data_IF_762350776717
#
_entry.id   IF_762350776717
#
_cell.length_a   1.000
_cell.length_b   1.000
_cell.length_c   1.000
_cell.angle_alpha   90.00
_cell.angle_beta   90.00
_cell.angle_gamma   90.00
#
_symmetry.space_group_name_H-M   'P 1'
#
loop_
_entity.id
_entity.type
_entity.pdbx_description
1 polymer ?
#
# COMPACT_ATOMS: atom_id res chain seq x y z
N UNK A 1 -19.72 4.43 -6.32
CA UNK A 1 -18.15 5.10 -6.27
C UNK A 1 -17.93 3.62 -7.03
N UNK A 2 -17.38 2.18 -6.98
CA UNK A 2 -16.61 1.02 -7.29
C UNK A 2 -17.41 0.98 -8.61
N UNK A 3 -18.49 1.50 -9.26
CA UNK A 3 -19.08 0.99 -10.65
C UNK A 3 -18.35 2.48 -11.46
N UNK A 4 -18.10 3.31 -11.06
CA UNK A 4 -17.94 4.44 -11.72
C UNK A 4 -16.98 4.20 -11.79
N UNK A 5 -15.74 4.08 -11.33
CA UNK A 5 -14.63 4.02 -11.15
C UNK A 5 -13.27 3.84 -11.96
N UNK A 6 -12.51 3.81 -12.65
CA UNK A 6 -11.59 3.06 -13.89
C UNK A 6 -10.51 2.59 -13.47
N UNK A 7 -10.23 3.43 -12.17
CA UNK A 7 -8.51 2.83 -11.81
C UNK A 7 -8.77 1.62 -10.69
N UNK A 8 -8.02 0.30 -11.12
CA UNK A 8 -8.41 -0.75 -10.60
C UNK A 8 -7.58 -0.74 -9.30
N UNK A 9 -6.77 0.17 -8.62
CA UNK A 9 -6.48 0.00 -7.05
C UNK A 9 -7.94 0.64 -6.55
N UNK A 10 -8.27 1.73 -6.97
CA UNK A 10 -9.42 2.98 -6.31
C UNK A 10 -10.47 1.57 -6.18
N UNK A 11 -11.20 0.98 -7.90
CA UNK A 11 -12.38 0.59 -7.62
C UNK A 11 -11.82 -0.66 -6.37
N UNK A 12 -10.50 -1.70 -6.37
CA UNK A 12 -10.97 -2.86 -5.00
C UNK A 12 -10.93 -2.44 -4.07
N UNK A 13 -10.27 -1.24 -3.69
CA UNK A 13 -10.28 -0.15 -2.02
C UNK A 13 -11.72 0.40 -2.10
N UNK A 14 -12.91 0.95 -3.01
CA UNK A 14 -13.82 1.21 -2.78
C UNK A 14 -14.72 -0.29 -1.85
N UNK A 15 -14.66 -1.08 -2.99
CA UNK A 15 -14.78 -2.56 -1.98
C UNK A 15 -14.56 -2.93 -1.29
N UNK A 16 -13.35 -2.84 -0.23
CA UNK A 16 -13.09 -3.04 0.99
C UNK A 16 -14.05 -2.18 1.89
N UNK A 17 -14.43 -1.11 1.46
CA UNK A 17 -15.10 0.02 2.40
C UNK A 17 -16.84 -0.52 2.10
N UNK A 18 -17.13 -1.32 0.91
CA UNK A 18 -18.49 -1.73 0.78
C UNK A 18 -18.46 -2.80 1.42
N UNK A 19 -17.29 -4.26 1.35
CA UNK A 19 -16.91 -5.03 2.43
C UNK A 19 -17.32 -4.70 3.92
N UNK A 20 -16.69 -3.79 4.60
CA UNK A 20 -16.18 -3.35 5.74
C UNK A 20 -17.67 -2.67 6.35
N UNK A 21 -18.89 -2.24 5.61
CA UNK A 21 -20.20 -1.40 5.75
C UNK A 21 -20.75 -3.09 6.35
N UNK A 22 -20.83 -4.28 5.37
CA UNK A 22 -21.61 -5.11 5.57
C UNK A 22 -21.74 -5.34 7.50
N UNK A 23 -20.24 -5.68 7.54
CA UNK A 23 -19.70 -6.05 9.18
C UNK A 23 -19.95 -4.93 10.08
N UNK A 24 -19.99 -3.51 9.85
CA UNK A 24 -20.48 -2.47 10.49
C UNK A 24 -22.37 -2.66 10.78
N UNK A 25 -22.73 -2.70 9.46
CA UNK A 25 -24.45 -3.07 9.40
C UNK A 25 -24.77 -4.63 10.49
N UNK A 26 -24.14 -5.35 10.82
CA UNK A 26 -24.04 -6.66 11.31
C UNK A 26 -23.64 -6.39 12.47
N UNK A 27 -22.55 -5.39 12.56
CA UNK A 27 -22.55 -5.31 14.25
C UNK A 27 -23.97 -4.63 15.19
N UNK A 28 -24.49 -3.52 13.99
CA UNK A 28 -25.09 -2.70 14.18
C UNK A 28 -26.24 -3.16 14.20
N UNK A 29 -26.56 -4.44 13.96
CA UNK A 29 -28.16 -5.55 13.87
C UNK A 29 -27.74 -6.25 15.24
N UNK A 30 -26.86 -6.33 15.74
CA UNK A 30 -26.79 -6.66 17.40
C UNK A 30 -27.38 -8.04 17.92
N UNK A 31 -27.50 -8.68 16.83
CA UNK A 31 -28.32 -10.31 16.71
C UNK A 31 -26.86 -11.30 16.99
N UNK A 32 -26.77 -12.55 17.97
CA UNK A 32 -25.78 -13.34 17.84
C UNK A 32 -25.09 -13.62 16.29
N UNK A 33 -26.70 -14.12 15.47
CA UNK A 33 -26.43 -14.28 14.33
C UNK A 33 -25.48 -13.56 13.27
N UNK A 34 -25.97 -12.39 13.60
CA UNK A 34 -25.19 -11.08 12.97
C UNK A 34 -23.97 -10.75 13.12
N UNK A 35 -23.75 -10.92 14.75
CA UNK A 35 -22.19 -10.88 15.00
C UNK A 35 -21.18 -12.00 14.89
N UNK A 36 -21.78 -13.16 14.41
CA UNK A 36 -21.28 -14.23 13.74
C UNK A 36 -20.94 -13.92 12.71
N UNK A 37 -22.01 -13.74 11.71
CA UNK A 37 -21.91 -13.11 10.42
C UNK A 37 -20.52 -12.15 10.12
N UNK A 38 -20.36 -10.86 11.30
CA UNK A 38 -19.49 -10.00 10.75
C UNK A 38 -17.90 -10.75 11.02
N UNK A 39 -18.25 -11.39 11.98
CA UNK A 39 -16.83 -12.27 12.45
C UNK A 39 -16.62 -13.21 11.61
N UNK A 40 -17.29 -13.90 10.50
CA UNK A 40 -17.22 -14.96 9.42
C UNK A 40 -17.15 -13.97 8.11
N UNK A 41 -17.73 -13.04 8.18
CA UNK A 41 -17.24 -11.84 6.68
C UNK A 41 -16.07 -11.01 7.32
N UNK A 42 -15.52 -11.20 8.27
CA UNK A 42 -14.26 -10.29 8.37
C UNK A 42 -12.57 -11.35 7.88
N UNK A 43 -13.43 -12.73 8.87
CA UNK A 43 -12.01 -13.61 7.84
C UNK A 43 -12.00 -14.22 6.55
N UNK A 44 -13.16 -14.16 5.65
CA UNK A 44 -13.58 -14.31 4.88
C UNK A 44 -13.30 -13.30 3.98
N UNK A 45 -13.26 -12.35 3.89
CA UNK A 45 -13.26 -11.15 3.40
C UNK A 45 -11.71 -10.20 3.02
N UNK A 46 -10.72 -10.75 4.49
CA UNK A 46 -9.16 -10.83 4.01
C UNK A 46 -9.01 -11.53 3.27
N UNK A 47 -9.25 -13.01 2.92
CA UNK A 47 -8.47 -14.04 2.03
C UNK A 47 -9.00 -14.00 0.41
N UNK A 48 -10.04 -13.35 0.44
CA UNK A 48 -10.84 -13.84 -0.96
C UNK A 48 -9.92 -11.86 -1.78
N UNK A 49 -10.11 -10.95 -0.64
CA UNK A 49 -9.49 -9.69 -0.79
C UNK A 49 -8.14 -10.05 -1.18
N UNK A 50 -7.80 -10.51 -0.52
CA UNK A 50 -6.04 -10.57 -0.70
C UNK A 50 -6.16 -11.47 -2.33
N UNK A 51 -6.72 -12.50 -2.62
CA UNK A 51 -6.72 -12.94 -3.82
C UNK A 51 -7.53 -12.11 -5.19
N UNK A 52 -7.95 -11.04 -4.57
CA UNK A 52 -8.02 -10.14 -5.92
C UNK A 52 -7.40 -9.23 -5.90
N UNK A 53 -6.97 -8.37 -4.87
CA UNK A 53 -5.46 -7.32 -4.79
C UNK A 53 -4.29 -7.87 -5.50
N UNK A 54 -4.09 -9.49 -5.34
CA UNK A 54 -2.63 -9.54 -6.01
C UNK A 54 -2.90 -10.28 -7.74
N UNK A 55 -4.81 -10.70 -7.66
CA UNK A 55 -5.00 -11.22 -8.59
C UNK A 55 -4.48 -9.54 -10.17
N UNK A 56 -5.13 -8.75 -9.57
CA UNK A 56 -5.28 -7.46 -10.57
C UNK A 56 -3.56 -6.74 -10.03
N UNK A 57 -3.01 -7.04 -9.21
CA UNK A 57 -1.49 -6.87 -9.05
C UNK A 57 -0.60 -7.62 -10.15
N UNK A 58 -1.02 -8.68 -10.03
CA UNK A 58 -0.02 -9.11 -11.35
C UNK A 58 -0.34 -8.86 -12.78
N UNK A 59 -1.63 -8.02 -12.77
CA UNK A 59 -2.22 -7.83 -14.28
C UNK A 59 -1.00 -6.83 -14.09
N UNK A 60 -1.42 -5.69 -13.12
CA UNK A 60 -0.18 -4.62 -12.93
C UNK A 60 0.82 -4.78 -13.24
N UNK A 61 1.57 -5.43 -12.40
CA UNK A 61 3.13 -5.97 -12.29
C UNK A 61 3.26 -5.90 -13.63
N UNK A 62 2.38 -6.90 -15.00
CA UNK A 62 2.79 -7.29 -15.94
C UNK A 62 2.72 -6.41 -17.49
N UNK A 63 1.65 -5.62 -17.23
CA UNK A 63 1.20 -4.81 -18.09
C UNK A 63 2.11 -3.24 -18.11
N UNK A 64 2.24 -2.83 -16.68
CA UNK A 64 2.49 -1.46 -16.38
C UNK A 64 1.30 -0.65 -15.96
N UNK A 65 0.08 -1.25 -16.80
CA UNK A 65 -1.44 -0.35 -16.42
C UNK A 65 -2.01 -0.60 -15.36
N UNK A 66 -2.81 0.45 -14.66
CA UNK A 66 -3.34 0.87 -13.39
C UNK A 66 -5.10 0.89 -13.90
N UNK A 67 -5.54 1.33 -15.47
CA UNK A 67 -6.60 1.58 -15.60
C UNK A 67 -7.18 0.62 -16.35
N UNK A 68 -8.24 0.04 -16.51
CA UNK A 68 -9.59 -0.78 -16.63
C UNK A 68 -9.24 -0.15 -18.69
N UNK A 69 -9.50 0.90 -18.58
CA UNK A 69 -9.65 1.57 -20.12
C UNK A 69 -8.26 1.11 -20.82
N UNK A 70 -7.05 1.12 -20.26
CA UNK A 70 -5.85 0.87 -20.89
C UNK A 70 -5.91 -0.78 -21.13
N UNK A 71 -6.56 -1.66 -20.71
CA UNK A 71 -5.89 -3.02 -20.65
C UNK A 71 -7.08 -3.60 -21.99
N UNK A 72 -8.58 -3.09 -22.17
CA UNK A 72 -9.21 -3.57 -22.98
C UNK A 72 -8.99 -3.63 -24.00
N UNK A 73 -9.07 -4.86 -24.73
CA UNK A 73 -8.65 -5.71 -25.87
C UNK A 73 -7.26 -5.79 -26.44
N UNK A 74 -6.54 -6.57 -25.27
CA UNK A 74 -5.37 -6.86 -25.52
C UNK A 74 -5.49 -8.45 -25.06
N UNK A 75 -6.31 -9.03 -25.28
CA UNK A 75 -6.88 -10.40 -24.90
C UNK A 75 -6.01 -11.24 -23.94
N UNK A 76 -6.09 -10.51 -22.83
CA UNK A 76 -4.90 -10.90 -21.49
C UNK A 76 -5.53 -12.46 -21.16
N UNK A 77 -7.04 -13.17 -21.32
CA UNK A 77 -7.25 -13.97 -21.10
C UNK A 77 -6.65 -14.79 -21.99
N UNK A 78 -5.90 -15.02 -22.89
CA UNK A 78 -5.21 -15.77 -23.27
C UNK A 78 -3.91 -15.89 -22.75
N UNK A 79 -3.13 -14.45 -22.35
CA UNK A 79 -1.87 -14.57 -22.10
C UNK A 79 -1.52 -15.03 -20.58
N UNK A 80 -2.79 -14.85 -20.03
CA UNK A 80 -3.10 -15.03 -18.43
C UNK A 80 -3.84 -15.77 -18.23
N UNK A 81 -3.91 -16.95 -18.72
CA UNK A 81 -5.26 -17.58 -18.09
C UNK A 81 -5.79 -17.94 -16.57
N UNK A 82 -4.63 -18.32 -16.03
CA UNK A 82 -4.47 -18.56 -14.30
C UNK A 82 -4.18 -17.88 -13.86
N UNK A 83 -3.95 -16.49 -13.82
CA UNK A 83 -4.10 -15.37 -13.12
C UNK A 83 -5.64 -15.14 -13.17
N UNK A 84 -6.74 -15.09 -14.60
CA UNK A 84 -7.49 -14.74 -14.77
C UNK A 84 -8.95 -15.80 -13.43
N UNK A 85 -8.55 -16.91 -13.79
CA UNK A 85 -9.17 -18.34 -13.03
C UNK A 85 -8.55 -17.99 -11.59
N UNK A 86 -7.58 -17.57 -11.32
CA UNK A 86 -7.93 -17.47 -9.83
C UNK A 86 -8.19 -15.67 -9.11
N UNK A 87 -7.92 -15.24 -10.07
CA UNK A 87 -9.20 -14.16 -9.85
C UNK A 87 -10.14 -14.35 -9.95
N UNK A 88 -11.02 -15.03 -11.01
CA UNK A 88 -12.55 -15.19 -10.85
C UNK A 88 -12.75 -15.73 -9.13
N UNK A 89 -11.94 -16.95 -8.81
CA UNK A 89 -12.35 -17.24 -7.63
C UNK A 89 -12.43 -16.40 -6.46
N UNK A 90 -11.79 -15.34 -6.07
CA UNK A 90 -11.84 -14.20 -5.50
C UNK A 90 -12.87 -13.28 -6.09
N UNK A 91 -13.50 -13.28 -6.93
CA UNK A 91 -14.58 -12.45 -7.28
C UNK A 91 -15.92 -12.89 -7.31
N UNK A 92 -15.93 -14.19 -7.45
CA UNK A 92 -16.86 -15.42 -7.21
C UNK A 92 -17.44 -15.21 -5.51
N UNK A 93 -16.05 -15.28 -4.99
CA UNK A 93 -16.04 -15.44 -3.09
C UNK A 93 -17.02 -13.68 -2.83
N UNK A 94 -16.40 -12.55 -3.27
CA UNK A 94 -16.44 -11.48 -2.95
C UNK A 94 -18.30 -11.04 -3.26
N UNK A 95 -18.31 -11.95 -4.36
CA UNK A 95 -19.63 -11.75 -5.13
C UNK A 95 -20.78 -12.45 -4.40
N UNK A 96 -20.64 -13.71 -3.42
CA UNK A 96 -21.63 -14.65 -2.72
C UNK A 96 -22.05 -15.59 -3.32
N UNK A 97 -20.94 -15.98 -4.61
CA UNK A 97 -21.38 -16.74 -5.51
C UNK A 97 -21.44 -18.20 -4.31
N UNK A 98 -22.54 -19.23 -4.77
CA UNK A 98 -22.37 -20.00 -3.88
C UNK A 98 -21.18 -21.25 -4.05
N UNK A 99 -20.94 -22.10 -2.92
CA UNK A 99 -20.17 -23.32 -2.75
C UNK A 99 -18.49 -22.29 -2.30
N UNK A 100 -18.79 -20.87 -2.62
CA UNK A 100 -18.16 -20.34 -2.20
C UNK A 100 -17.81 -18.91 -1.29
N UNK A 101 -16.77 -19.30 0.01
CA UNK A 101 -16.70 -18.69 1.20
C UNK A 101 -17.69 -16.90 1.72
N UNK A 102 -17.20 -16.38 0.56
CA UNK A 102 -18.25 -14.90 0.83
C UNK A 102 -19.59 -15.64 0.67
N UNK A 103 -20.33 -16.67 0.09
CA UNK A 103 -21.82 -16.55 0.44
C UNK A 103 -22.42 -17.10 1.60
N UNK A 104 -20.88 -18.19 2.59
CA UNK A 104 -21.60 -18.60 3.57
C UNK A 104 -21.67 -17.41 4.25
N UNK A 105 -20.62 -16.66 4.85
CA UNK A 105 -20.29 -15.38 5.65
C UNK A 105 -21.48 -14.19 4.95
N UNK A 106 -21.59 -13.92 4.12
CA UNK A 106 -22.75 -12.73 3.31
C UNK A 106 -23.75 -12.54 3.95
N UNK A 107 -24.35 -13.93 3.34
CA UNK A 107 -26.15 -14.35 3.37
C UNK A 107 -26.08 -14.97 4.82
N UNK A 108 -25.26 -14.90 5.54
CA UNK A 108 -25.50 -15.02 7.33
C UNK A 108 -26.00 -13.13 8.02
N UNK A 109 -25.00 -12.39 7.06
CA UNK A 109 -25.58 -11.18 7.71
C UNK A 109 -26.88 -10.71 7.12
N UNK A 110 -27.42 -11.12 5.57
CA UNK A 110 -28.13 -10.83 4.91
C UNK A 110 -29.56 -11.24 5.60
N UNK A 111 -29.43 -12.64 6.32
CA UNK A 111 -30.30 -13.83 6.62
C UNK A 111 -30.84 -13.08 8.01
N UNK A 112 -29.75 -12.53 8.82
CA UNK A 112 -30.28 -11.56 9.98
C UNK A 112 -30.58 -10.77 10.58
N UNK A 113 -30.64 -9.63 9.15
CA UNK A 113 -31.48 -9.14 9.07
C UNK A 113 -32.91 -8.99 8.71
N UNK A 114 -33.32 -10.08 7.86
CA UNK A 114 -34.55 -10.56 7.32
C UNK A 114 -35.11 -11.11 8.32
N UNK A 115 -34.24 -11.75 9.61
CA UNK A 115 -35.32 -12.65 10.88
C UNK A 115 -35.46 -11.09 11.67
N UNK A 116 -34.24 -10.66 12.43
CA UNK A 116 -34.69 -9.12 12.85
C UNK A 116 -36.17 -8.13 12.14
N UNK A 117 -36.60 -8.58 11.14
CA UNK A 117 -37.54 -7.63 10.54
C UNK A 117 -37.18 -6.47 9.86
N UNK A 118 -35.89 -6.30 9.59
CA UNK A 118 -35.09 -5.26 9.14
C UNK A 118 -35.31 -5.09 7.85
N UNK A 119 -36.62 -5.26 6.89
CA UNK A 119 -36.78 -4.85 5.30
C UNK A 119 -35.96 -4.06 4.64
N UNK A 120 -35.88 -2.78 5.01
CA UNK A 120 -35.22 -1.62 4.54
C UNK A 120 -33.58 -2.37 4.78
N UNK A 121 -33.00 -2.74 5.78
CA UNK A 121 -31.81 -2.91 5.50
C UNK A 121 -31.42 -4.20 4.64
N UNK A 122 -32.17 -5.43 5.15
CA UNK A 122 -32.00 -6.11 3.97
C UNK A 122 -31.70 -5.76 2.29
N UNK A 123 -33.06 -4.45 2.20
CA UNK A 123 -32.84 -5.15 0.83
C UNK A 123 -31.45 -3.86 0.56
N UNK A 124 -31.25 -2.90 1.31
CA UNK A 124 -29.85 -2.52 1.46
C UNK A 124 -28.78 -3.09 1.05
N UNK A 125 -28.28 -4.53 1.77
CA UNK A 125 -27.69 -5.39 1.66
C UNK A 125 -27.55 -6.17 0.66
N UNK A 126 -28.85 -6.47 -0.16
CA UNK A 126 -28.86 -7.08 -0.85
C UNK A 126 -28.41 -6.17 -2.62
N UNK A 127 -28.71 -4.93 -2.79
CA UNK A 127 -28.18 -3.74 -3.63
C UNK A 127 -27.03 -3.37 -3.63
N UNK A 128 -26.29 -3.75 -2.41
CA UNK A 128 -24.98 -3.48 -2.68
C UNK A 128 -24.16 -4.60 -2.67
N UNK A 129 -24.98 -6.01 -2.94
CA UNK A 129 -24.67 -7.45 -3.36
C UNK A 129 -24.51 -7.29 -4.57
N UNK A 130 -25.25 -6.69 -5.30
CA UNK A 130 -25.93 -6.69 -7.17
C UNK A 130 -24.75 -5.98 -7.53
N UNK A 131 -23.91 -4.51 -6.75
CA UNK A 131 -23.39 -3.57 -7.22
C UNK A 131 -21.86 -4.37 -6.67
N UNK A 132 -21.65 -5.35 -5.70
CA UNK A 132 -20.38 -6.05 -5.55
C UNK A 132 -20.30 -6.48 -7.14
N UNK A 133 -20.99 -7.67 -7.18
CA UNK A 133 -21.30 -8.73 -8.62
C UNK A 133 -20.62 -7.98 -10.25
N UNK A 134 -21.86 -6.67 -10.06
CA UNK A 134 -21.56 -6.46 -11.31
C UNK A 134 -20.04 -5.44 -11.09
N UNK A 135 -19.35 -4.98 -10.50
CA UNK A 135 -18.51 -3.95 -10.27
C UNK A 135 -16.94 -5.26 -10.21
N UNK A 136 -16.87 -5.96 -9.19
CA UNK A 136 -15.62 -6.66 -9.39
C UNK A 136 -16.33 -8.47 -10.12
N UNK A 137 -17.32 -8.55 -10.14
CA UNK A 137 -17.67 -10.24 -11.17
C UNK A 137 -17.44 -10.27 -12.14
N UNK A 138 -18.00 -9.02 -12.90
CA UNK A 138 -18.15 -8.72 -13.97
C UNK A 138 -17.57 -7.61 -14.46
N UNK A 139 -17.82 -6.41 -14.30
CA UNK A 139 -17.23 -5.14 -15.26
C UNK A 139 -15.60 -5.34 -14.98
N UNK A 140 -15.30 -5.68 -14.10
CA UNK A 140 -13.86 -5.55 -13.54
C UNK A 140 -13.05 -6.37 -14.30
N UNK A 141 -13.52 -7.47 -14.80
CA UNK A 141 -12.68 -8.92 -15.33
C UNK A 141 -13.25 -8.90 -16.61
N UNK A 142 -14.13 -8.54 -17.30
CA UNK A 142 -14.71 -7.98 -18.85
C UNK A 142 -13.70 -7.17 -19.19
N UNK A 143 -13.24 -6.08 -18.62
CA UNK A 143 -12.69 -4.47 -18.78
C UNK A 143 -10.98 -4.65 -19.39
N UNK A 144 -10.81 -5.83 -18.27
CA UNK A 144 -9.11 -6.55 -18.48
C UNK A 144 -8.99 -7.28 -18.95
N UNK A 145 -9.93 -8.45 -19.26
CA UNK A 145 -9.56 -9.56 -19.74
C UNK A 145 -9.92 -10.12 -20.75
N UNK A 146 -11.40 -9.31 -21.37
CA UNK A 146 -12.89 -9.78 -22.24
C UNK A 146 -13.14 -8.16 -23.07
N UNK A 147 -12.27 -7.29 -23.10
CA UNK A 147 -12.49 -6.07 -23.32
C UNK A 147 -12.34 -5.77 -25.06
N UNK A 148 -12.98 -5.38 -25.64
CA UNK A 148 -12.66 -4.66 -27.35
C UNK A 148 -11.72 -3.81 -27.59
N UNK A 149 -10.88 -3.83 -28.59
CA UNK A 149 -10.03 -2.93 -28.69
C UNK A 149 -10.43 -1.64 -29.05
N UNK A 150 -9.89 -0.65 -28.44
CA UNK A 150 -10.73 1.33 -28.24
C UNK A 150 -9.92 1.72 -29.68
N UNK A 151 -8.98 1.12 -30.72
CA UNK A 151 -8.40 1.79 -31.43
C UNK A 151 -6.77 2.02 -31.31
N UNK A 152 -6.40 2.05 -29.93
CA UNK A 152 -4.92 1.99 -29.27
C UNK A 152 -3.93 1.34 -29.59
N UNK A 153 -3.38 1.75 -30.34
CA UNK A 153 -2.21 0.26 -31.07
C UNK A 153 -0.91 0.07 -30.17
N UNK A 154 -1.10 0.92 -28.82
CA UNK A 154 0.16 0.52 -27.87
C UNK A 154 -0.16 -0.95 -27.72
N UNK A 155 1.13 -1.94 -28.38
CA UNK A 155 1.56 -3.11 -28.01
C UNK A 155 1.77 -3.36 -26.96
N UNK A 156 1.46 -3.92 -26.00
CA UNK A 156 1.83 -4.50 -24.88
C UNK A 156 3.10 -5.99 -25.46
N UNK A 157 3.74 -5.55 -25.94
CA UNK A 157 5.21 -6.93 -26.12
C UNK A 157 4.94 -7.69 -24.97
N UNK A 158 5.01 -8.45 -25.30
CA UNK A 158 5.58 -9.59 -24.22
C UNK A 158 4.84 -9.77 -22.66
N UNK A 159 3.10 -9.57 -22.98
CA UNK A 159 2.95 -10.25 -21.75
C UNK A 159 2.79 -11.44 -21.07
N UNK A 160 3.03 -12.19 -20.28
CA UNK A 160 3.14 -13.71 -20.03
C UNK A 160 2.77 -13.97 -18.26
N UNK A 161 1.93 -14.83 -18.23
CA UNK A 161 1.59 -15.09 -16.56
C UNK A 161 2.74 -14.65 -15.54
N UNK A 162 2.01 -14.44 -14.52
CA UNK A 162 3.35 -13.88 -13.50
C UNK A 162 4.30 -14.73 -13.16
N UNK A 163 5.60 -14.51 -12.19
CA UNK A 163 6.46 -15.67 -11.68
C UNK A 163 5.43 -16.64 -10.53
N UNK A 164 5.69 -17.79 -10.15
CA UNK A 164 4.97 -18.84 -10.19
C UNK A 164 4.74 -18.95 -8.42
N UNK A 165 5.99 -17.98 -7.57
CA UNK A 165 5.48 -17.57 -6.54
C UNK A 165 4.16 -16.91 -6.56
N UNK A 166 3.89 -15.83 -7.64
CA UNK A 166 2.68 -14.86 -7.51
C UNK A 166 1.83 -15.97 -7.64
N UNK A 167 1.88 -16.82 -8.21
CA UNK A 167 0.73 -17.28 -8.84
C UNK A 167 0.22 -18.92 -7.61
N UNK A 168 1.59 -19.29 -6.74
CA UNK A 168 1.24 -20.05 -5.99
C UNK A 168 0.57 -19.48 -4.37
N UNK A 169 0.85 -17.90 -4.13
CA UNK A 169 0.51 -17.46 -3.28
C UNK A 169 -1.43 -16.78 -3.35
N UNK A 170 -1.55 -16.73 -4.97
CA UNK A 170 -2.76 -16.29 -5.61
C UNK A 170 -3.74 -17.89 -5.21
N UNK A 171 -3.49 -19.13 -5.57
CA UNK A 171 -3.78 -20.02 -5.73
C UNK A 171 -4.35 -20.37 -3.89
N UNK A 172 -3.50 -20.61 -3.31
CA UNK A 172 -3.73 -20.83 -1.51
C UNK A 172 -4.98 -20.12 -0.76
N UNK A 173 -4.78 -18.61 -1.12
CA UNK A 173 -5.95 -17.51 -1.21
C UNK A 173 -7.10 -18.35 -1.59
N UNK A 174 -7.34 -19.03 -3.22
CA UNK A 174 -8.33 -19.03 -3.70
C UNK A 174 -8.79 -20.67 -2.94
N UNK A 175 -7.68 -21.53 -3.23
CA UNK A 175 -8.33 -22.85 -2.17
C UNK A 175 -8.70 -22.60 -1.35
N UNK A 176 -8.35 -22.03 -0.35
CA UNK A 176 -9.12 -21.37 1.02
C UNK A 176 -10.44 -20.80 0.87
N UNK A 177 -10.70 -19.94 0.02
CA UNK A 177 -12.06 -19.39 -0.72
C UNK A 177 -13.37 -20.67 -1.02
N UNK A 178 -12.39 -21.50 -1.50
CA UNK A 178 -13.50 -22.68 -1.53
C UNK A 178 -13.55 -23.81 -0.91
N UNK A 179 -12.66 -23.73 0.06
CA UNK A 179 -12.64 -25.17 1.33
C UNK A 179 -13.44 -24.45 2.07
N UNK A 180 -13.37 -23.05 2.56
CA UNK A 180 -14.03 -22.51 3.46
C UNK A 180 -16.16 -22.23 3.25
N UNK A 181 -15.54 -22.37 2.28
CA UNK A 181 -17.09 -22.18 1.09
C UNK A 181 -18.11 -23.80 1.28
N UNK A 182 -17.45 -24.53 0.48
CA UNK A 182 -17.63 -26.09 0.88
C UNK A 182 -17.78 -26.40 2.39
N UNK A 183 -17.21 -26.30 3.06
CA UNK A 183 -16.72 -26.88 4.66
C UNK A 183 -17.29 -25.67 5.33
N UNK A 184 -18.10 -25.17 5.39
CA UNK A 184 -18.31 -23.99 6.51
C UNK A 184 -18.46 -24.60 8.14
N UNK A 185 -18.60 -25.42 8.39
CA UNK A 185 -18.29 -26.01 9.42
C UNK A 185 -17.14 -25.51 10.11
N UNK A 186 -16.17 -25.48 9.46
CA UNK A 186 -14.19 -25.02 9.67
C UNK A 186 -14.78 -23.80 10.24
N UNK A 187 -15.55 -22.96 9.67
CA UNK A 187 -15.39 -21.20 9.97
C UNK A 187 -16.51 -21.24 11.01
N UNK A 188 -17.44 -22.14 11.29
CA UNK A 188 -18.70 -21.86 12.23
C UNK A 188 -18.12 -22.27 13.51
N UNK A 189 -17.48 -23.38 13.84
CA UNK A 189 -16.29 -23.56 15.00
C UNK A 189 -15.76 -22.94 15.31
N UNK A 190 -15.47 -21.41 15.16
CA UNK A 190 -14.51 -20.70 15.34
C UNK A 190 -14.88 -19.45 15.35
N UNK A 191 -16.41 -19.41 15.36
CA UNK A 191 -17.33 -18.08 15.64
C UNK A 191 -17.59 -18.36 17.52
N UNK A 192 -17.88 -17.13 17.60
CA UNK A 192 -18.00 -16.88 18.90
C UNK A 192 -19.28 -17.35 19.71
N UNK A 193 -20.55 -17.75 18.69
CA UNK A 193 -22.13 -18.07 19.30
C UNK A 193 -22.32 -19.11 18.60
N UNK A 194 -23.15 -19.88 18.75
CA UNK A 194 -23.92 -21.29 18.06
C UNK A 194 -24.56 -20.14 17.14
N UNK A 195 -24.14 -21.68 16.12
CA UNK A 195 -24.31 -21.64 14.59
C UNK A 195 -25.78 -22.35 14.39
N UNK A 196 -27.05 -21.61 14.51
CA UNK A 196 -27.96 -22.51 14.08
C UNK A 196 -28.22 -21.81 12.07
N UNK A 197 -27.18 -21.14 12.03
CA UNK A 197 -27.53 -20.55 10.29
C UNK A 197 -27.29 -21.65 9.01
N UNK A 198 -27.79 -22.36 8.81
CA UNK A 198 -27.70 -23.53 6.89
C UNK A 198 -27.47 -22.62 6.16
N UNK A 199 -26.12 -22.06 5.70
CA UNK A 199 -26.48 -21.18 4.00
C UNK A 199 -26.49 -21.27 2.73
N UNK A 200 -26.84 -23.31 2.61
CA UNK A 200 -27.38 -24.02 1.84
C UNK A 200 -28.37 -24.44 1.64
N UNK A 201 -29.60 -23.97 2.15
CA UNK A 201 -30.92 -23.69 2.52
C UNK A 201 -31.46 -22.81 1.25
N UNK A 202 -32.68 -23.98 0.27
CA UNK A 202 -32.92 -23.71 -0.90
C UNK A 202 -33.07 -22.07 -0.93
N UNK A 203 -33.74 -21.54 0.18
CA UNK A 203 -33.57 -20.42 -0.07
C UNK A 203 -32.82 -18.79 0.09
N UNK A 204 -31.82 -18.80 0.12
CA UNK A 204 -31.04 -18.24 0.40
C UNK A 204 -29.78 -19.00 -1.07
N UNK A 205 -29.97 -20.07 -1.08
CA UNK A 205 -29.39 -20.51 -2.73
C UNK A 205 -30.03 -19.82 -3.91
N UNK A 206 -31.35 -20.14 -3.96
CA UNK A 206 -32.23 -19.51 -5.11
C UNK A 206 -32.45 -18.08 -4.94
N UNK A 207 -32.13 -16.89 -3.96
CA UNK A 207 -32.55 -15.59 -3.61
C UNK A 207 -30.72 -14.95 -4.69
N UNK A 208 -29.90 -15.79 -4.12
CA UNK A 208 -28.35 -15.28 -4.39
C UNK A 208 -28.42 -15.59 -6.15
N UNK A 209 -28.86 -16.82 -6.49
CA UNK A 209 -28.59 -17.86 -7.72
C UNK A 209 -29.78 -16.38 -8.33
N UNK A 210 -30.78 -15.95 -8.27
CA UNK A 210 -31.62 -14.96 -8.87
C UNK A 210 -30.88 -13.79 -8.87
N UNK A 211 -30.23 -13.13 -7.96
CA UNK A 211 -30.32 -11.80 -7.92
C UNK A 211 -28.90 -11.89 -8.75
N UNK A 212 -27.85 -13.27 -8.99
CA UNK A 212 -26.60 -12.86 -9.33
C UNK A 212 -26.75 -12.54 -11.09
N UNK A 213 -28.10 -13.89 -11.44
CA UNK A 213 -28.52 -13.93 -12.69
C UNK A 213 -28.95 -12.92 -13.33
N UNK A 214 -29.56 -12.06 -12.84
CA UNK A 214 -30.57 -10.78 -12.84
C UNK A 214 -29.60 -10.08 -13.16
N UNK A 215 -28.41 -9.91 -12.58
CA UNK A 215 -27.41 -8.53 -12.19
C UNK A 215 -26.38 -8.90 -13.75
N UNK A 216 -26.18 -10.41 -14.02
CA UNK A 216 -25.38 -10.67 -15.17
C UNK A 216 -26.38 -10.33 -16.69
N UNK A 217 -27.58 -10.35 -16.67
CA UNK A 217 -28.24 -10.26 -17.47
C UNK A 217 -28.32 -8.45 -17.59
N UNK A 218 -28.25 -7.55 -16.58
CA UNK A 218 -28.36 -6.45 -16.24
C UNK A 218 -26.84 -6.02 -16.90
N UNK A 219 -25.77 -6.67 -16.46
CA UNK A 219 -24.56 -6.30 -17.13
C UNK A 219 -24.47 -6.52 -18.21
N UNK A 220 -24.92 -7.45 -19.25
CA UNK A 220 -25.10 -7.59 -20.71
C UNK A 220 -25.43 -6.81 -21.77
N UNK A 221 -26.78 -6.23 -20.55
CA UNK A 221 -27.49 -4.79 -21.66
C UNK A 221 -26.86 -3.30 -21.74
N UNK A 222 -26.25 -3.67 -20.58
CA UNK A 222 -25.68 -2.30 -20.41
C UNK A 222 -23.49 -1.91 -20.13
N UNK A 223 -23.19 -2.97 -20.87
CA UNK A 223 -21.68 -3.25 -21.03
C UNK A 223 -21.34 -1.96 -21.59
N UNK A 224 -21.92 -1.56 -22.75
CA UNK A 224 -21.20 -0.45 -23.22
C UNK A 224 -20.93 0.80 -22.40
N UNK A 225 -22.42 1.17 -21.85
CA UNK A 225 -22.44 2.39 -21.03
C UNK A 225 -21.60 2.23 -19.85
N UNK A 226 -21.56 0.94 -19.00
CA UNK A 226 -20.49 0.22 -18.35
C UNK A 226 -18.89 0.85 -18.75
N UNK A 227 -18.71 0.45 -19.73
CA UNK A 227 -17.34 0.77 -20.36
C UNK A 227 -17.03 1.88 -20.75
N UNK A 228 -18.02 2.71 -21.36
CA UNK A 228 -17.82 4.20 -22.14
C UNK A 228 -17.43 5.62 -20.80
N UNK A 229 -16.91 6.43 -21.06
CA UNK A 229 -16.75 7.91 -20.49
C UNK A 229 -15.15 7.73 -20.55
N UNK A 230 -14.35 8.64 -19.52
CA UNK A 230 -12.84 9.13 -20.10
C UNK A 230 -12.05 8.60 -19.05
N UNK A 231 -10.96 8.61 -18.67
CA UNK A 231 -10.37 7.96 -17.43
C UNK A 231 -10.73 9.55 -16.20
N UNK A 232 -11.62 9.42 -15.32
CA UNK A 232 -11.83 10.20 -14.77
C UNK A 232 -11.42 9.72 -13.07
N UNK A 233 -10.83 10.91 -12.69
CA UNK A 233 -10.86 10.57 -10.79
C UNK A 233 -12.47 10.49 -10.29
N UNK A 234 -12.98 9.46 -10.01
CA UNK A 234 -14.15 9.99 -8.81
C UNK A 234 -13.96 10.88 -7.44
N UNK A 235 -14.36 11.71 -7.28
CA UNK A 235 -14.43 12.41 -6.00
C UNK A 235 -15.19 12.08 -5.27
N UNK A 236 -14.47 11.20 -4.04
CA UNK A 236 -15.62 10.68 -2.87
C UNK A 236 -15.68 11.81 -1.59
N UNK A 237 -15.45 11.32 -0.03
CA UNK A 237 -15.21 12.36 0.63
C UNK A 237 -13.56 12.24 0.95
N UNK A 238 -12.66 11.64 0.00
CA UNK A 238 -11.40 12.07 0.06
C UNK A 238 -11.14 13.41 -0.21
N UNK A 239 -12.07 13.98 -1.04
CA UNK A 239 -11.74 15.63 -1.46
C UNK A 239 -10.88 16.07 -0.41
N UNK A 240 -12.29 15.97 1.09
CA UNK A 240 -11.37 16.64 2.15
C UNK A 240 -9.91 16.63 2.79
N UNK A 241 -9.59 15.33 2.36
CA UNK A 241 -8.27 15.00 2.90
C UNK A 241 -7.17 15.30 1.80
N UNK A 242 -7.82 15.14 0.71
CA UNK A 242 -6.68 16.07 -0.28
C UNK A 242 -6.22 17.53 -0.19
N UNK A 243 -7.55 18.04 -0.24
CA UNK A 243 -7.23 19.78 0.52
C UNK A 243 -6.33 19.94 1.30
N UNK A 244 -6.25 18.98 2.82
CA UNK A 244 -5.54 19.17 3.70
C UNK A 244 -4.01 18.32 3.91
N UNK A 245 -4.39 17.85 2.70
CA UNK A 245 -2.86 16.83 2.37
C UNK A 245 -1.84 17.79 1.67
N UNK A 246 -2.71 18.24 0.59
CA UNK A 246 -1.98 19.51 -0.02
C UNK A 246 -1.25 20.93 0.53
N UNK A 247 -2.41 20.82 1.54
CA UNK A 247 -1.77 22.07 2.63
C UNK A 247 -0.13 21.69 3.52
N UNK A 248 0.06 20.32 3.92
CA UNK A 248 0.83 19.84 4.37
C UNK A 248 1.91 19.78 3.28
N UNK A 249 1.72 19.25 1.87
CA UNK A 249 2.54 18.80 1.17
C UNK A 249 3.19 20.52 0.53
N UNK A 250 2.67 21.80 0.31
CA UNK A 250 2.92 22.72 0.18
C UNK A 250 3.90 23.28 1.88
N UNK A 251 3.71 22.78 3.05
CA UNK A 251 4.39 23.18 4.30
C UNK A 251 5.57 23.01 3.73
N UNK A 252 5.75 20.67 3.30
CA UNK A 252 7.19 20.51 3.78
C UNK A 252 7.29 20.77 2.25
N UNK A 253 6.90 21.68 1.14
CA UNK A 253 7.95 22.06 0.24
C UNK A 253 8.37 23.41 0.01
N UNK A 254 8.12 24.33 0.99
CA UNK A 254 8.16 25.48 0.84
C UNK A 254 9.12 25.84 2.30
N UNK A 255 8.29 26.16 3.76
CA UNK A 255 8.88 26.55 4.37
C UNK A 255 9.69 25.23 5.06
N UNK A 256 9.58 23.96 5.34
CA UNK A 256 10.57 23.38 5.57
C UNK A 256 11.55 23.07 4.77
N UNK A 257 11.36 22.98 3.82
CA UNK A 257 12.62 22.41 2.63
C UNK A 257 13.37 23.90 2.62
N UNK A 258 12.77 25.29 2.95
CA UNK A 258 13.69 26.77 3.26
C UNK A 258 14.64 25.92 4.50
N UNK A 259 13.81 26.29 5.82
CA UNK A 259 14.51 25.64 7.06
C UNK A 259 15.66 24.73 6.75
N UNK A 260 15.39 23.49 5.70
CA UNK A 260 16.13 22.47 5.37
C UNK A 260 17.47 23.22 4.58
N UNK A 261 17.56 24.31 4.01
CA UNK A 261 18.32 24.99 2.85
C UNK A 261 19.42 25.86 3.82
N UNK A 262 18.72 26.28 4.98
CA UNK A 262 19.20 27.84 5.77
C UNK A 262 20.16 26.88 6.53
N UNK A 263 20.20 25.58 7.48
CA UNK A 263 20.38 24.84 8.13
C UNK A 263 21.48 24.12 7.42
N UNK A 264 21.45 23.38 6.56
CA UNK A 264 22.37 22.96 5.32
C UNK A 264 23.68 24.23 5.01
N UNK A 265 23.26 25.25 4.29
CA UNK A 265 24.14 26.26 4.33
C UNK A 265 24.93 26.60 5.51
N UNK A 266 24.11 27.03 6.99
CA UNK A 266 24.91 27.54 8.15
C UNK A 266 25.50 26.02 8.74
N UNK A 267 25.36 25.23 8.52
CA UNK A 267 26.43 23.73 9.02
C UNK A 267 27.43 23.48 7.66
N UNK A 268 27.11 23.77 6.28
CA UNK A 268 27.90 23.47 5.36
C UNK A 268 29.59 23.95 5.25
N UNK A 269 29.29 25.30 5.55
CA UNK A 269 30.71 26.08 5.95
C UNK A 269 31.17 25.59 7.44
N UNK A 270 30.74 25.70 8.57
CA UNK A 270 31.08 25.62 9.88
C UNK A 270 31.93 23.51 9.63
N UNK A 271 31.07 23.21 9.00
CA UNK A 271 31.73 21.60 8.59
C UNK A 271 32.73 21.22 7.56
N UNK A 272 32.94 22.34 6.64
CA UNK A 272 34.31 22.21 5.75
C UNK A 272 35.52 23.43 6.17
N UNK A 273 35.01 24.13 7.33
CA UNK A 273 36.26 24.65 8.04
C UNK A 273 36.69 23.43 9.17
N UNK A 274 35.98 22.87 9.72
CA UNK A 274 35.92 21.75 10.76
C UNK A 274 37.03 20.59 10.00
N UNK A 275 36.88 20.58 8.89
CA UNK A 275 37.38 19.21 8.16
C UNK A 275 38.61 19.64 7.77
N UNK A 276 38.60 20.88 7.45
CA UNK A 276 39.96 21.58 6.64
C UNK A 276 41.12 21.63 7.89
N UNK A 277 40.25 22.29 8.95
CA UNK A 277 41.41 21.90 10.19
C UNK A 277 41.64 20.83 10.88
N UNK A 278 40.77 19.44 10.06
CA UNK A 278 41.20 18.68 10.69
C UNK A 278 42.14 17.82 9.87
N UNK A 279 42.11 18.27 8.52
CA UNK A 279 43.30 18.01 7.61
C UNK A 279 44.59 18.27 8.21
N UNK A 280 44.69 19.52 8.73
CA UNK A 280 46.04 20.40 8.77
C UNK A 280 46.12 21.07 10.61
N UNK A 281 46.02 20.25 11.66
CA UNK A 281 45.74 20.34 13.07
C UNK A 281 46.54 21.94 13.39
N UNK A 282 47.83 21.41 12.52
CA UNK A 282 48.98 22.72 13.24
C UNK A 282 48.42 24.54 12.07
N UNK A 283 47.76 24.39 10.91
CA UNK A 283 47.56 25.65 10.24
C UNK A 283 47.09 26.54 11.14
N UNK A 284 45.82 26.60 11.94
CA UNK A 284 45.45 27.64 13.12
C UNK A 284 46.82 28.59 13.55
N UNK A 285 47.87 27.59 14.06
CA UNK A 285 48.99 28.11 14.96
C UNK A 285 50.22 28.62 13.92
N UNK A 286 50.15 27.96 12.59
CA UNK A 286 50.73 29.05 11.40
C UNK A 286 50.35 30.26 10.96
N UNK A 287 48.75 30.30 10.93
CA UNK A 287 48.46 31.62 10.65
C UNK A 287 48.25 32.94 12.17
N UNK A 288 48.21 32.37 13.17
CA UNK A 288 49.10 33.03 14.27
C UNK A 288 49.98 33.44 14.24
N UNK A 289 50.72 32.46 13.87
CA UNK A 289 52.44 33.07 13.91
C UNK A 289 52.84 33.85 12.97
N UNK A 290 52.65 33.87 11.75
CA UNK A 290 52.66 34.55 10.42
C UNK A 290 51.93 35.82 10.78
N UNK A 291 50.77 35.96 11.34
CA UNK A 291 50.11 37.10 11.99
C UNK A 291 50.87 38.01 12.99
N UNK A 292 51.41 37.49 14.04
CA UNK A 292 52.56 38.07 15.01
C UNK A 292 53.75 38.43 14.26
N UNK A 293 54.15 37.57 13.57
CA UNK A 293 55.86 37.72 12.69
C UNK A 293 54.94 39.39 11.64
N UNK A 294 54.18 39.44 11.23
CA UNK A 294 53.19 40.43 10.45
C UNK A 294 53.73 40.43 9.05
N UNK A 295 53.46 39.22 8.69
CA UNK A 295 53.71 38.55 7.05
C UNK A 295 51.93 38.65 6.68
N UNK A 296 51.24 39.00 6.01
CA UNK A 296 50.53 38.80 5.05
C UNK A 296 50.49 37.95 4.56
N UNK A 297 50.62 36.67 4.87
CA UNK A 297 49.70 35.41 4.04
C UNK A 297 48.46 35.54 3.84
N UNK A 298 47.78 35.52 2.41
CA UNK A 298 46.43 35.24 2.14
C UNK A 298 45.80 34.44 3.12
N UNK A 299 45.16 34.20 4.03
CA UNK A 299 44.86 32.59 4.73
C UNK A 299 43.98 31.59 3.74
N UNK A 300 43.35 32.03 2.65
CA UNK A 300 43.18 31.31 1.54
C UNK A 300 44.58 30.48 0.72
N UNK A 301 45.67 31.62 0.79
CA UNK A 301 46.70 30.57 0.26
C UNK A 301 47.26 29.09 1.28
N UNK A 302 47.58 29.27 1.96
CA UNK A 302 47.82 28.47 3.64
C UNK A 302 46.78 27.45 3.51
N UNK A 303 45.14 27.69 3.24
CA UNK A 303 44.50 26.67 3.70
C UNK A 303 44.08 26.06 2.24
N UNK A 304 44.85 26.16 1.18
CA UNK A 304 44.19 25.45 -0.33
C UNK A 304 45.46 24.50 -0.69
N UNK A 305 46.82 24.64 0.85
CA UNK A 305 48.03 23.36 0.39
C UNK A 305 47.34 22.35 0.83
N UNK A 306 47.64 21.38 -0.07
CA UNK A 306 46.84 19.79 -0.33
C UNK A 306 48.00 19.70 1.00
N UNK A 307 47.24 18.81 1.69
CA UNK A 307 48.25 17.67 2.76
C UNK A 307 48.94 16.98 2.52
N UNK A 308 50.22 17.33 2.63
CA UNK A 308 51.38 15.89 1.68
C UNK A 308 51.82 15.56 3.41
N UNK A 309 51.70 14.20 3.35
CA UNK A 309 52.32 13.41 4.17
C UNK A 309 53.65 13.76 4.75
N UNK A 310 54.43 13.87 3.66
CA UNK A 310 55.73 13.88 3.74
C UNK A 310 56.49 15.10 4.33
N UNK A 311 55.73 16.39 4.37
CA UNK A 311 56.50 17.45 4.68
C UNK A 311 55.97 17.58 6.21
N UNK A 312 55.42 16.66 7.25
CA UNK A 312 55.09 16.90 8.61
C UNK A 312 55.81 15.81 9.45
N UNK A 313 56.19 14.63 8.63
CA UNK A 313 56.69 13.57 9.55
C UNK A 313 57.29 14.49 10.49
N UNK A 314 57.03 14.40 11.59
CA UNK A 314 57.89 15.01 12.71
C UNK A 314 58.42 13.23 13.34
N UNK A 315 59.77 12.95 14.00
CA UNK A 315 59.92 12.26 14.79
C UNK A 315 59.20 12.01 15.49
N UNK A 316 58.66 10.73 15.67
CA UNK A 316 57.64 10.16 17.10
C UNK A 316 58.55 10.57 18.40
N UNK A 317 59.68 10.42 18.48
CA UNK A 317 60.48 11.36 19.65
C UNK A 317 60.22 12.60 19.89
N UNK A 318 59.79 13.42 19.21
CA UNK A 318 59.14 14.70 19.76
C UNK A 318 57.66 14.98 20.43
N UNK A 319 56.85 13.84 20.02
CA UNK A 319 55.14 13.82 20.60
C UNK A 319 56.11 12.90 21.46
N UNK A 320 56.70 12.01 22.22
CA UNK A 320 57.66 11.34 23.34
C UNK A 320 57.76 12.49 24.53
N UNK A 321 58.93 13.39 24.20
CA UNK A 321 59.05 14.15 24.45
C UNK A 321 58.53 15.51 24.92
N UNK A 322 57.54 15.90 24.26
CA UNK A 322 56.77 16.64 24.57
C UNK A 322 55.34 16.10 25.78
N UNK A 323 55.23 14.40 25.73
CA UNK A 323 53.95 14.22 26.64
C UNK A 323 54.72 14.19 28.15
N UNK A 324 56.01 13.84 27.80
CA UNK A 324 56.62 14.07 28.87
C UNK A 324 56.93 15.23 29.82
N UNK A 325 57.43 16.29 28.75
CA UNK A 325 57.97 17.64 29.32
C UNK A 325 56.29 17.84 29.83
N UNK A 326 54.81 17.72 29.61
CA UNK A 326 53.49 17.95 29.71
C UNK A 326 53.51 17.46 31.24
N UNK A 327 53.92 15.66 30.98
CA UNK A 327 53.23 15.45 32.36
C UNK A 327 54.58 15.76 33.91
N UNK A 328 55.50 16.29 33.75
CA UNK A 328 56.55 17.06 34.61
C UNK A 328 56.14 18.22 34.76
N UNK A 329 55.67 19.04 34.07
CA UNK A 329 55.21 20.24 34.36
C UNK A 329 53.81 20.01 35.30
N UNK A 330 53.32 19.14 34.92
CA UNK A 330 52.06 18.78 35.30
C UNK A 330 52.26 17.79 37.31
N UNK A 331 53.11 17.26 37.13
CA UNK A 331 54.00 16.78 38.29
C UNK A 331 54.11 18.43 39.19
N UNK A 332 55.06 18.78 38.80
CA UNK A 332 55.64 19.71 39.23
C UNK A 332 54.40 20.76 39.84
N UNK A 333 53.42 21.00 39.14
CA UNK A 333 52.08 21.82 39.84
C UNK A 333 51.81 20.85 40.43
N UNK A 334 51.38 20.17 40.86
CA UNK A 334 50.64 19.00 41.18
C UNK A 334 51.41 18.95 42.65
N UNK A 335 52.42 18.79 43.18
CA UNK A 335 53.61 18.68 44.02
C UNK A 335 54.04 20.39 44.37
N UNK A 336 53.72 21.12 44.21
CA UNK A 336 53.53 22.78 44.71
C UNK A 336 52.23 23.25 45.56
N UNK A 337 51.06 22.55 45.00
CA UNK A 337 49.69 22.39 45.47
C UNK A 337 49.55 21.64 46.24
N UNK A 338 50.10 20.72 46.38
CA UNK A 338 49.73 19.55 47.36
C UNK A 338 51.18 19.42 48.74
N UNK A 339 51.71 20.31 48.77
CA UNK A 339 52.66 20.63 49.67
C UNK A 339 52.57 21.92 50.51
#
# INVERSE_FOLDING_TARGET
>A
YAIIEKDIRRLLSYHIVSQVGYMVCAVGLGSEMALNGAGAHAFCHIIYKAVLFMGMGAVIQVTGRRNILDLKGRNLYRKMPITLVLYMVGAFSISAVPLFNGFVSKTMIVAAAGYGHRPVIELMLHLASVGTFLSVGLKLPWGVWFGKPDGSEDEIADVKEPPLNMQIGMGLGALLCVITGIFPQTLYKLLPYEVHFHPYAPSHVVASLQLLLLTLAGFCIYIDKLMAGKKSISLDTDWFYRIFGWTVLLFCRYPLNRFRNLVQLAFADKTEIAARLSKHPYALLEIVWYALIGQEKSMTELLQRTYNEKDYRVPIGIGVCASLIFLFLYALIYMRVAG
#
